data_IF_716279042342
#
_entry.id   IF_716279042342
#
_cell.length_a   1.000
_cell.length_b   1.000
_cell.length_c   1.000
_cell.angle_alpha   90.00
_cell.angle_beta   90.00
_cell.angle_gamma   90.00
#
_symmetry.space_group_name_H-M   'P 1'
#
loop_
_entity.id
_entity.type
_entity.pdbx_description
1 polymer ?
#
# COMPACT_ATOMS: atom_id res chain seq x y z
N UNK A 1 -18.88 -11.39 -8.49
CA UNK A 1 -20.09 -10.84 -8.46
C UNK A 1 -20.63 -12.24 -8.12
N UNK A 2 -20.55 -13.53 -8.52
CA UNK A 2 -21.23 -14.56 -8.35
C UNK A 2 -20.48 -15.31 -7.27
N UNK A 3 -19.28 -15.02 -7.50
CA UNK A 3 -18.51 -16.00 -6.89
C UNK A 3 -18.46 -15.29 -5.48
N UNK A 4 -19.53 -14.08 -5.00
CA UNK A 4 -19.53 -13.41 -4.07
C UNK A 4 -18.69 -12.20 -3.73
N UNK A 5 -17.26 -12.40 -4.77
CA UNK A 5 -16.89 -10.52 -4.30
C UNK A 5 -17.87 -9.93 -4.73
N UNK A 6 -17.84 -8.70 -3.66
CA UNK A 6 -18.25 -7.18 -3.51
C UNK A 6 -17.60 -5.97 -4.10
N UNK A 7 -15.96 -6.27 -3.84
CA UNK A 7 -15.13 -5.30 -4.23
C UNK A 7 -13.87 -5.69 -5.23
N UNK A 8 -13.39 -4.73 -5.94
CA UNK A 8 -12.42 -5.37 -6.65
C UNK A 8 -11.43 -4.04 -7.09
N UNK A 9 -10.15 -4.48 -7.02
CA UNK A 9 -9.34 -3.61 -7.24
C UNK A 9 -8.90 -3.67 -8.39
N UNK A 10 -9.12 -2.42 -8.86
CA UNK A 10 -8.02 -1.83 -10.66
C UNK A 10 -7.66 -1.86 -10.68
N UNK A 11 -6.14 -2.60 -11.15
CA UNK A 11 -4.95 -2.58 -11.35
C UNK A 11 -4.38 -1.55 -12.54
N UNK A 12 -3.35 -1.04 -12.38
CA UNK A 12 -2.70 0.08 -13.31
C UNK A 12 -3.77 1.07 -14.09
N UNK A 13 -4.93 1.32 -13.50
CA UNK A 13 -6.23 2.25 -13.90
C UNK A 13 -5.59 3.08 -15.74
N UNK A 14 -4.61 3.70 -15.30
CA UNK A 14 -4.16 4.50 -16.33
C UNK A 14 -3.90 3.73 -17.69
N UNK A 15 -3.22 3.00 -17.62
CA UNK A 15 -2.59 1.58 -18.41
C UNK A 15 -3.56 1.06 -19.16
N UNK A 16 -5.09 0.92 -18.43
CA UNK A 16 -6.26 -0.01 -18.91
C UNK A 16 -6.97 1.04 -19.59
N UNK A 17 -7.10 2.62 -19.17
CA UNK A 17 -8.19 3.38 -20.06
C UNK A 17 -7.37 4.21 -21.10
N UNK A 18 -6.32 4.18 -21.34
CA UNK A 18 -5.18 4.70 -22.18
C UNK A 18 -5.56 4.10 -23.84
N UNK A 19 -5.82 4.61 -24.77
CA UNK A 19 -5.93 4.32 -26.12
C UNK A 19 -4.74 4.00 -26.73
N UNK A 20 -4.09 2.89 -26.80
CA UNK A 20 -2.89 2.76 -27.57
C UNK A 20 -3.55 2.33 -29.25
N UNK A 21 -2.54 3.10 -30.14
CA UNK A 21 -3.06 2.83 -31.51
C UNK A 21 -2.02 3.62 -32.49
N UNK A 22 -1.31 2.47 -33.31
CA UNK A 22 -0.50 3.29 -33.89
C UNK A 22 -0.63 4.42 -34.97
N UNK A 23 -1.89 5.30 -34.94
CA UNK A 23 -2.66 6.08 -35.44
C UNK A 23 -3.07 7.51 -34.60
N UNK A 24 -2.56 7.09 -33.07
CA UNK A 24 -3.23 8.19 -31.99
C UNK A 24 -1.30 8.48 -31.44
N UNK A 25 -1.39 9.78 -31.94
CA UNK A 25 0.05 10.50 -31.93
C UNK A 25 0.21 10.48 -29.91
N UNK A 26 -0.73 10.87 -29.12
CA UNK A 26 -0.97 11.19 -27.80
C UNK A 26 -1.96 9.79 -27.67
N UNK A 27 -1.50 9.52 -26.60
CA UNK A 27 -2.17 8.71 -25.67
C UNK A 27 -3.77 9.55 -25.34
N UNK A 28 -4.93 8.93 -25.57
CA UNK A 28 -6.27 9.70 -25.06
C UNK A 28 -6.86 8.42 -24.21
N UNK A 29 -6.92 9.10 -22.66
CA UNK A 29 -7.54 8.42 -21.95
C UNK A 29 -9.06 8.37 -21.75
N UNK A 30 -9.72 6.75 -21.71
CA UNK A 30 -11.37 6.56 -21.82
C UNK A 30 -12.02 6.75 -20.49
N UNK A 31 -11.98 7.62 -20.22
CA UNK A 31 -12.53 8.26 -18.78
C UNK A 31 -14.17 7.29 -18.53
N UNK A 32 -14.74 7.48 -19.21
CA UNK A 32 -16.04 6.71 -19.59
C UNK A 32 -16.07 5.57 -19.68
N UNK A 33 -15.28 4.68 -20.10
CA UNK A 33 -15.05 3.37 -19.59
C UNK A 33 -15.02 3.08 -18.05
N UNK A 34 -14.44 3.83 -17.27
CA UNK A 34 -14.60 3.36 -15.80
C UNK A 34 -16.03 3.84 -15.15
N UNK A 35 -17.18 4.81 -15.85
CA UNK A 35 -18.23 4.92 -15.11
C UNK A 35 -19.05 4.12 -16.10
N UNK A 36 -18.57 3.19 -17.45
CA UNK A 36 -19.65 2.09 -17.60
C UNK A 36 -19.12 1.24 -16.84
N UNK A 37 -18.14 1.18 -16.21
CA UNK A 37 -18.03 -0.15 -15.56
C UNK A 37 -18.35 -0.46 -14.13
N UNK A 38 -18.44 0.40 -13.55
CA UNK A 38 -19.35 1.00 -12.05
C UNK A 38 -20.64 0.86 -12.34
N UNK A 39 -21.10 1.78 -13.00
CA UNK A 39 -22.64 1.39 -13.29
C UNK A 39 -22.87 -0.14 -13.60
N UNK A 40 -22.42 -1.13 -14.57
CA UNK A 40 -22.68 -2.68 -14.70
C UNK A 40 -22.11 -3.25 -13.24
N UNK A 41 -21.22 -2.52 -12.91
CA UNK A 41 -21.48 -3.60 -11.15
C UNK A 41 -22.16 -3.30 -9.83
N UNK A 42 -22.81 -1.75 -9.85
CA UNK A 42 -23.93 -1.03 -9.36
C UNK A 42 -25.19 -1.98 -9.43
N UNK A 43 -25.63 -2.36 -11.18
CA UNK A 43 -26.37 -2.82 -11.61
C UNK A 43 -26.93 -4.20 -11.42
N UNK A 44 -25.68 -4.85 -10.83
CA UNK A 44 -25.10 -6.70 -10.14
C UNK A 44 -24.81 -6.81 -8.76
N UNK A 45 -24.55 -5.64 -8.19
CA UNK A 45 -24.48 -5.35 -6.58
C UNK A 45 -24.25 -3.99 -6.48
N UNK A 46 -25.58 -3.11 -6.18
CA UNK A 46 -25.72 -1.85 -5.34
C UNK A 46 -24.54 -1.81 -4.24
N UNK A 47 -23.97 -2.22 -3.30
CA UNK A 47 -23.22 -2.06 -2.48
C UNK A 47 -21.42 -2.63 -3.20
N UNK A 48 -21.11 -2.81 -4.62
CA UNK A 48 -20.37 -2.97 -4.79
C UNK A 48 -19.14 -1.97 -5.11
N UNK A 49 -18.05 -2.31 -4.69
CA UNK A 49 -17.07 -1.08 -4.76
C UNK A 49 -15.72 -1.24 -5.20
N UNK A 50 -15.20 -0.40 -6.41
CA UNK A 50 -14.17 -0.66 -7.34
C UNK A 50 -13.05 0.48 -6.67
N UNK A 51 -11.94 -0.27 -6.61
CA UNK A 51 -10.45 0.37 -5.57
C UNK A 51 -9.65 0.06 -6.61
N UNK A 52 -9.44 1.99 -7.45
CA UNK A 52 -8.29 1.99 -8.42
C UNK A 52 -6.65 1.81 -7.91
N UNK A 53 -6.26 1.39 -8.38
CA UNK A 53 -4.39 1.36 -8.31
C UNK A 53 -4.48 2.69 -9.41
N UNK A 54 -3.89 3.94 -9.67
CA UNK A 54 -3.77 5.14 -10.19
C UNK A 54 -2.75 6.05 -9.13
N UNK A 55 -1.49 5.79 -9.85
CA UNK A 55 -0.38 6.66 -9.53
C UNK A 55 -0.28 8.03 -10.19
N UNK A 56 -1.37 9.03 -10.00
CA UNK A 56 -1.32 9.95 -11.10
C UNK A 56 -0.92 11.60 -10.39
N UNK A 57 -1.45 12.50 -11.36
CA UNK A 57 -1.06 13.58 -10.78
C UNK A 57 -2.42 14.43 -10.00
N UNK A 58 -2.10 15.02 -9.21
CA UNK A 58 -3.31 15.59 -8.01
C UNK A 58 -4.42 16.07 -9.07
N UNK A 59 -3.76 16.79 -9.91
CA UNK A 59 -4.53 17.68 -11.27
C UNK A 59 -5.90 16.98 -12.20
N UNK A 60 -5.18 15.16 -12.07
CA UNK A 60 -5.66 14.85 -12.99
C UNK A 60 -6.64 13.49 -11.66
N UNK A 61 -6.48 13.84 -10.26
CA UNK A 61 -6.91 12.63 -9.45
C UNK A 61 -9.05 13.15 -9.63
N UNK A 62 -9.57 13.97 -10.21
CA UNK A 62 -11.08 13.92 -10.02
C UNK A 62 -11.71 13.41 -11.61
N UNK A 63 -10.60 13.07 -12.54
CA UNK A 63 -11.28 12.37 -13.86
C UNK A 63 -11.06 10.90 -13.58
N UNK A 64 -10.86 10.78 -12.21
CA UNK A 64 -11.03 8.92 -12.17
C UNK A 64 -11.90 8.93 -11.29
N UNK A 65 -12.32 9.93 -10.39
CA UNK A 65 -13.66 9.78 -9.60
C UNK A 65 -14.69 9.91 -10.43
N UNK A 66 -14.76 11.54 -11.06
CA UNK A 66 -15.63 11.72 -11.79
C UNK A 66 -16.13 13.24 -11.31
N UNK A 67 -16.54 14.03 -11.57
CA UNK A 67 -17.05 15.19 -10.92
C UNK A 67 -18.19 15.01 -10.17
N UNK A 68 -19.05 14.17 -10.41
CA UNK A 68 -20.26 13.32 -9.73
C UNK A 68 -19.85 12.46 -8.97
N UNK A 69 -18.64 11.34 -8.77
CA UNK A 69 -18.37 10.76 -8.24
C UNK A 69 -19.13 9.22 -9.21
N UNK A 70 -19.15 9.17 -10.41
CA UNK A 70 -19.69 8.66 -11.10
C UNK A 70 -18.96 7.49 -11.83
N UNK A 71 -17.67 7.60 -11.25
CA UNK A 71 -16.59 6.70 -12.26
C UNK A 71 -15.41 5.57 -10.72
N UNK A 72 -14.23 5.76 -10.74
CA UNK A 72 -13.78 4.93 -9.25
C UNK A 72 -14.68 5.60 -8.21
N UNK A 73 -15.10 4.60 -6.95
CA UNK A 73 -15.48 4.79 -5.71
C UNK A 73 -14.26 5.18 -4.89
N UNK A 74 -12.93 4.31 -5.24
CA UNK A 74 -11.66 4.51 -4.06
C UNK A 74 -10.37 4.85 -5.02
N UNK A 75 -9.42 5.12 -4.57
CA UNK A 75 -8.32 5.17 -5.09
C UNK A 75 -7.21 5.30 -4.11
N UNK A 76 -6.08 4.71 -4.41
CA UNK A 76 -4.91 4.71 -3.73
C UNK A 76 -4.24 6.50 -3.64
N UNK A 77 -3.99 6.91 -1.82
CA UNK A 77 -3.28 7.95 -2.14
C UNK A 77 -2.02 8.30 -2.40
N UNK A 78 -1.08 7.89 -3.05
CA UNK A 78 0.02 7.83 -3.52
C UNK A 78 0.47 9.09 -3.45
N UNK A 79 -0.05 10.07 -3.46
CA UNK A 79 1.06 11.78 -2.82
C UNK A 79 0.92 11.84 -1.68
N UNK A 80 0.07 11.30 -0.75
CA UNK A 80 0.35 11.10 0.69
C UNK A 80 1.45 10.22 0.86
N UNK A 81 0.89 9.19 0.17
CA UNK A 81 1.76 7.95 0.80
C UNK A 81 3.72 8.32 0.86
N UNK A 82 3.99 9.24 -0.58
CA UNK A 82 5.40 9.57 -0.78
C UNK A 82 5.94 10.07 0.22
N UNK A 83 4.63 11.29 0.39
CA UNK A 83 5.24 12.36 1.01
C UNK A 83 4.85 12.57 3.15
N UNK A 84 4.39 11.29 3.18
CA UNK A 84 4.39 10.55 4.25
C UNK A 84 5.78 10.32 4.59
N UNK A 85 6.24 8.86 4.11
CA UNK A 85 7.73 8.98 3.94
C UNK A 85 8.80 9.70 4.11
N UNK A 86 8.67 10.91 3.55
CA UNK A 86 9.44 12.14 3.14
C UNK A 86 9.31 12.95 4.21
N UNK A 87 7.93 13.01 4.96
CA UNK A 87 7.96 13.93 6.12
C UNK A 87 9.01 12.86 6.76
N UNK A 88 8.77 11.84 7.68
CA UNK A 88 9.30 10.97 8.33
C UNK A 88 11.31 11.13 8.25
N UNK A 89 11.45 10.69 7.10
CA UNK A 89 12.83 10.98 6.37
C UNK A 89 13.71 12.42 6.81
N UNK A 90 12.97 13.41 6.96
CA UNK A 90 12.74 15.29 6.91
C UNK A 90 13.00 15.03 8.37
N UNK A 91 12.44 13.96 9.34
CA UNK A 91 11.32 14.85 10.54
C UNK A 91 10.87 16.18 10.32
N UNK A 92 9.91 16.59 9.07
CA UNK A 92 9.67 17.04 9.40
C UNK A 92 8.20 16.90 8.46
N UNK A 93 7.13 17.82 9.65
CA UNK A 93 5.76 17.61 8.39
C UNK A 93 5.54 17.98 7.77
N UNK A 94 5.76 18.95 7.39
CA UNK A 94 5.60 20.05 6.20
C UNK A 94 5.50 19.40 4.62
N UNK A 95 5.94 18.69 4.53
CA UNK A 95 5.50 17.72 2.76
C UNK A 95 4.48 17.22 3.24
N UNK A 96 3.62 16.45 4.34
CA UNK A 96 2.74 15.83 4.19
C UNK A 96 1.89 16.90 4.21
N UNK A 97 1.58 17.76 5.35
CA UNK A 97 0.60 18.51 5.33
C UNK A 97 0.94 19.58 3.87
N UNK A 98 1.55 19.66 3.37
CA UNK A 98 1.01 20.13 1.71
C UNK A 98 0.63 18.85 0.57
N UNK A 99 1.45 17.84 0.93
CA UNK A 99 0.75 16.63 -0.06
C UNK A 99 -0.72 16.62 0.31
N UNK A 100 -1.56 16.63 1.58
CA UNK A 100 -2.73 16.63 2.15
C UNK A 100 -3.71 17.89 1.35
N UNK A 101 -2.79 19.28 1.97
CA UNK A 101 -3.28 20.54 1.15
C UNK A 101 -4.21 20.45 -0.49
N UNK A 102 -2.87 19.78 -0.92
CA UNK A 102 -2.98 19.39 -2.49
C UNK A 102 -3.88 18.27 -2.88
N UNK A 103 -4.60 17.21 -2.10
CA UNK A 103 -5.17 16.91 -2.36
C UNK A 103 -6.50 17.17 -2.65
N UNK A 104 -6.91 17.08 -3.62
CA UNK A 104 -8.51 17.58 -4.04
C UNK A 104 -9.97 17.38 -3.20
N UNK A 105 -10.55 18.14 -2.94
CA UNK A 105 -12.15 17.17 -2.66
C UNK A 105 -12.76 16.41 -3.39
N UNK A 106 -13.04 15.42 -3.15
CA UNK A 106 -13.83 14.71 -3.72
C UNK A 106 -14.74 14.64 -3.81
N UNK A 107 -15.97 14.00 -4.44
CA UNK A 107 -17.57 13.87 -4.51
C UNK A 107 -17.87 12.73 -3.00
N UNK A 108 -18.88 12.61 -2.28
CA UNK A 108 -19.70 12.44 -1.48
C UNK A 108 -19.33 11.01 -1.80
N UNK A 109 -19.25 10.08 -2.68
CA UNK A 109 -19.75 9.12 -3.18
C UNK A 109 -18.22 8.09 -3.15
N UNK A 110 -17.15 9.30 -3.06
CA UNK A 110 -15.57 8.41 -3.37
C UNK A 110 -14.97 8.63 -2.27
N UNK A 111 -13.91 7.71 -1.93
CA UNK A 111 -13.02 8.31 -1.01
C UNK A 111 -11.30 7.63 -1.18
N UNK A 112 -10.74 8.01 -0.85
CA UNK A 112 -9.05 7.55 -0.40
C UNK A 112 -8.55 6.60 0.21
N UNK A 113 -7.80 5.72 -0.49
CA UNK A 113 -7.09 4.48 0.30
C UNK A 113 -6.21 4.74 0.89
N UNK A 114 -5.60 4.68 2.04
CA UNK A 114 -4.33 5.35 2.90
C UNK A 114 -3.74 3.72 3.06
N UNK A 115 -2.74 4.22 3.07
CA UNK A 115 -1.62 2.91 3.00
C UNK A 115 -0.21 3.13 3.08
N UNK A 116 0.72 2.63 4.05
CA UNK A 116 1.74 2.48 4.45
C UNK A 116 2.78 1.89 3.74
N UNK A 117 2.53 0.64 2.97
CA UNK A 117 3.52 -0.36 2.12
C UNK A 117 2.16 -0.92 1.73
N UNK A 118 2.20 -1.94 0.52
CA UNK A 118 1.75 -2.80 -0.28
C UNK A 118 2.58 -4.00 -0.93
N UNK A 119 2.23 -4.34 -1.63
CA UNK A 119 2.77 -6.45 -2.49
C UNK A 119 3.67 -5.48 -3.28
N UNK A 120 4.08 -4.09 -3.38
CA UNK A 120 4.93 -3.54 -4.48
C UNK A 120 6.00 -2.92 -3.75
N UNK A 121 7.18 -2.40 -4.41
CA UNK A 121 7.41 -1.36 -4.04
C UNK A 121 7.46 -0.10 -3.37
N UNK A 122 7.58 0.30 -2.16
CA UNK A 122 7.33 2.10 -2.16
C UNK A 122 7.94 3.23 -2.96
N UNK A 123 6.84 3.56 -4.16
CA UNK A 123 7.69 4.15 -5.15
C UNK A 123 7.49 5.27 -4.43
N UNK A 124 8.38 6.25 -5.10
CA UNK A 124 8.95 7.29 -4.70
C UNK A 124 9.07 8.46 -5.99
N UNK A 125 8.52 8.08 -7.17
CA UNK A 125 8.75 8.50 -7.84
C UNK A 125 8.48 10.03 -8.32
N UNK A 126 7.16 10.47 -7.49
CA UNK A 126 7.04 11.55 -7.65
C UNK A 126 7.81 12.80 -6.50
N UNK A 127 8.52 12.29 -5.67
CA UNK A 127 9.46 12.93 -4.94
C UNK A 127 11.16 13.44 -6.09
N UNK A 128 11.25 14.74 -5.76
CA UNK A 128 12.54 15.36 -6.79
C UNK A 128 13.55 14.30 -6.33
N UNK A 129 14.69 14.36 -6.71
CA UNK A 129 15.38 13.40 -6.60
C UNK A 129 16.70 13.71 -5.25
N UNK A 130 16.37 15.12 -4.92
CA UNK A 130 17.32 15.21 -3.22
C UNK A 130 15.77 14.52 -1.85
N UNK A 131 15.05 14.81 -2.63
CA UNK A 131 14.22 14.33 -1.63
C UNK A 131 13.93 12.63 -1.48
N UNK A 132 14.18 11.96 -2.71
CA UNK A 132 14.21 10.46 -2.61
C UNK A 132 15.37 10.23 -2.37
N UNK A 133 16.77 10.46 -2.51
CA UNK A 133 17.65 10.14 -2.10
C UNK A 133 17.99 10.36 -0.06
N UNK A 134 16.96 11.58 0.16
CA UNK A 134 17.00 11.59 1.71
C UNK A 134 16.25 10.24 2.04
N UNK A 135 14.90 10.01 1.45
CA UNK A 135 14.18 8.89 2.18
C UNK A 135 14.94 7.68 2.04
N UNK A 136 15.77 6.88 0.84
CA UNK A 136 16.99 6.08 0.56
C UNK A 136 17.35 6.28 1.57
N UNK A 137 18.44 7.27 1.79
CA UNK A 137 19.57 7.30 3.33
C UNK A 137 18.93 6.96 3.97
N UNK A 138 17.52 6.90 4.70
CA UNK A 138 16.63 7.02 5.89
C UNK A 138 16.35 5.57 6.32
N UNK A 139 15.52 4.96 4.96
CA UNK A 139 14.57 3.54 4.75
C UNK A 139 15.32 2.37 4.11
N UNK A 140 15.99 2.99 3.08
CA UNK A 140 16.62 2.00 2.00
C UNK A 140 18.10 2.23 1.89
N UNK A 141 18.97 2.13 2.79
CA UNK A 141 20.18 2.66 2.27
C UNK A 141 20.95 2.22 1.52
N UNK A 142 20.88 0.36 1.37
CA UNK A 142 21.63 -0.34 0.63
C UNK A 142 20.99 -0.36 -0.59
N UNK A 143 21.94 -0.45 -1.84
CA UNK A 143 21.42 -0.95 -3.11
C UNK A 143 20.44 -2.21 -3.45
N UNK A 144 20.58 -3.33 -2.69
CA UNK A 144 20.00 -4.25 -2.67
C UNK A 144 18.41 -3.92 -2.14
N UNK A 145 18.32 -2.98 -1.29
CA UNK A 145 16.82 -2.29 -0.61
C UNK A 145 16.11 -1.53 -1.29
N UNK A 146 16.46 -1.33 -2.54
CA UNK A 146 16.07 -0.19 -3.66
C UNK A 146 16.15 -1.01 -5.25
N UNK A 147 14.76 -0.56 -5.49
CA UNK A 147 14.44 -0.88 -6.87
C UNK A 147 13.71 -0.09 -7.99
N UNK A 148 14.16 -0.28 -9.05
CA UNK A 148 14.03 0.46 -10.29
C UNK A 148 14.01 1.76 -10.10
N UNK A 149 15.06 2.47 -9.30
CA UNK A 149 15.78 3.31 -9.16
C UNK A 149 14.84 4.69 -8.19
N UNK A 150 13.69 4.51 -8.31
CA UNK A 150 12.44 5.34 -7.41
C UNK A 150 11.91 4.37 -6.34
N UNK A 151 12.32 3.10 -5.93
CA UNK A 151 11.69 2.43 -4.86
C UNK A 151 12.27 1.62 -3.88
N UNK A 152 11.74 1.68 -2.81
CA UNK A 152 12.25 0.80 -1.73
C UNK A 152 11.25 -0.76 -1.81
N UNK A 153 12.06 -2.12 -1.51
CA UNK A 153 11.51 -2.94 -1.76
C UNK A 153 11.40 -3.59 0.43
N UNK A 154 11.61 -2.87 0.64
CA UNK A 154 11.13 -3.33 2.19
C UNK A 154 9.86 -3.49 2.76
N UNK A 155 9.38 -4.17 3.64
CA UNK A 155 8.45 -3.69 4.42
C UNK A 155 8.43 -2.61 5.65
N UNK A 156 7.34 -2.27 6.37
CA UNK A 156 7.20 -1.05 7.33
C UNK A 156 8.73 -1.10 8.35
N UNK A 157 7.98 -2.21 8.93
CA UNK A 157 8.86 -2.57 10.37
C UNK A 157 10.61 -3.02 10.38
N UNK A 158 11.01 -3.59 9.37
CA UNK A 158 12.76 -3.20 8.72
C UNK A 158 12.57 -2.19 8.17
N UNK A 159 12.16 -1.19 7.86
CA UNK A 159 12.27 0.05 7.40
C UNK A 159 12.37 1.16 8.40
N UNK A 160 11.52 0.58 9.63
CA UNK A 160 11.91 1.88 10.96
C UNK A 160 12.56 1.09 12.00
N UNK A 161 13.36 0.30 11.07
CA UNK A 161 14.78 -0.21 12.02
C UNK A 161 13.78 -1.24 13.71
N UNK A 162 12.31 -1.60 13.29
CA UNK A 162 11.90 -2.22 14.39
C UNK A 162 11.49 -1.31 15.98
N UNK A 163 11.71 -0.12 15.58
CA UNK A 163 11.49 1.06 16.45
C UNK A 163 10.16 1.14 16.75
N UNK A 164 9.71 0.25 17.79
CA UNK A 164 7.85 0.53 18.13
C UNK A 164 7.17 1.64 17.92
N UNK A 165 7.91 3.21 18.59
CA UNK A 165 7.27 3.86 18.75
C UNK A 165 7.28 5.08 17.50
N UNK A 166 8.40 4.56 16.05
CA UNK A 166 8.57 4.80 15.12
C UNK A 166 6.86 4.24 13.80
N UNK A 167 7.08 2.89 14.65
CA UNK A 167 5.97 2.23 13.72
C UNK A 167 4.47 2.62 14.46
N UNK A 168 4.34 2.95 16.02
CA UNK A 168 3.06 3.45 16.19
C UNK A 168 2.84 4.63 15.67
N UNK A 169 3.56 5.57 15.56
CA UNK A 169 3.73 6.96 14.77
C UNK A 169 2.86 6.83 13.37
N UNK A 170 3.63 5.82 12.66
CA UNK A 170 3.12 5.41 11.47
C UNK A 170 1.57 5.41 11.67
N UNK A 171 1.89 4.31 11.67
CA UNK A 171 -0.15 3.58 12.20
C UNK A 171 -1.15 4.51 12.61
N UNK A 172 -0.37 5.32 13.52
CA UNK A 172 -1.39 6.36 14.11
C UNK A 172 -1.71 7.56 12.71
N UNK A 173 -0.56 7.74 12.27
CA UNK A 173 -1.07 8.96 10.67
C UNK A 173 -2.23 7.85 9.38
N UNK A 174 -1.72 6.95 9.82
CA UNK A 174 -2.33 6.25 8.67
C UNK A 174 -4.22 5.68 9.01
N UNK A 175 -4.27 5.72 10.23
CA UNK A 175 -5.64 5.46 10.58
C UNK A 175 -6.35 6.58 11.16
N UNK A 176 -5.52 8.11 11.12
CA UNK A 176 -6.17 9.08 11.45
C UNK A 176 -6.22 10.06 11.14
N UNK A 177 -5.78 10.21 9.54
CA UNK A 177 -5.90 11.17 8.14
C UNK A 177 -6.57 10.98 7.59
N UNK A 178 -7.06 11.35 6.57
CA UNK A 178 -8.46 11.87 5.90
C UNK A 178 -8.75 10.47 4.82
N UNK A 179 -9.14 9.64 4.86
CA UNK A 179 -9.17 8.24 4.15
C UNK A 179 -9.51 6.81 4.84
N UNK A 180 -9.50 5.97 3.96
CA UNK A 180 -10.03 4.80 4.42
C UNK A 180 -8.41 3.71 4.34
N UNK A 181 -7.99 3.45 5.81
CA UNK A 181 -6.81 3.14 6.14
C UNK A 181 -6.30 1.54 5.19
N UNK A 182 -5.99 1.24 4.35
CA UNK A 182 -5.40 0.11 4.07
C UNK A 182 -4.46 -0.40 4.29
N UNK A 183 -4.27 -1.57 4.88
CA UNK A 183 -3.29 -2.73 6.16
C UNK A 183 -3.00 -3.67 4.76
N UNK A 184 -1.88 -4.01 4.65
CA UNK A 184 -1.16 -5.34 4.12
C UNK A 184 -1.21 -5.97 5.11
N UNK A 185 -1.63 -7.41 4.74
CA UNK A 185 -1.10 -8.69 5.51
C UNK A 185 0.30 -8.59 5.98
N UNK A 186 0.53 -9.42 8.07
CA UNK A 186 1.60 -9.15 8.15
C UNK A 186 2.41 -7.83 9.10
N UNK A 187 1.81 -6.62 8.22
CA UNK A 187 2.01 -5.73 8.80
C UNK A 187 1.56 -5.05 10.29
N UNK A 188 0.26 -5.55 10.44
CA UNK A 188 -0.02 -5.59 11.85
C UNK A 188 0.33 -6.70 13.22
N UNK A 189 1.63 -7.47 12.31
CA UNK A 189 2.22 -8.48 13.37
C UNK A 189 3.82 -7.87 13.00
N UNK A 190 4.01 -7.11 12.35
CA UNK A 190 5.81 -6.24 12.14
C UNK A 190 6.27 -7.39 11.22
N UNK A 191 5.44 -8.29 10.17
CA UNK A 191 6.53 -9.34 9.51
C UNK A 191 7.48 -8.40 8.78
N UNK A 192 8.93 -8.86 8.63
CA UNK A 192 10.50 -8.37 7.87
C UNK A 192 9.72 -9.07 6.69
N UNK A 193 11.09 -8.63 5.90
CA UNK A 193 11.43 -8.69 4.53
C UNK A 193 12.60 -9.96 4.22
N UNK A 194 12.67 -10.51 3.24
CA UNK A 194 13.95 -11.68 2.59
C UNK A 194 14.47 -10.76 1.56
N UNK A 195 15.26 -9.94 1.76
CA UNK A 195 16.20 -8.97 0.75
C UNK A 195 17.08 -10.44 -0.38
N UNK A 196 17.13 -11.41 0.30
CA UNK A 196 17.52 -12.41 -0.86
C UNK A 196 16.86 -13.03 -2.24
N UNK A 197 15.27 -12.52 -2.04
CA UNK A 197 14.72 -12.85 -2.63
C UNK A 197 14.54 -11.77 -3.61
N UNK A 198 14.39 -12.33 -5.33
CA UNK A 198 14.40 -11.44 -6.63
C UNK A 198 13.07 -10.36 -6.27
N UNK A 199 13.40 -9.28 -6.91
CA UNK A 199 12.62 -7.70 -6.75
C UNK A 199 11.38 -7.93 -5.75
N UNK A 200 10.51 -7.58 -6.01
CA UNK A 200 9.33 -7.59 -4.76
C UNK A 200 9.04 -8.49 -4.31
N UNK A 201 9.35 -10.11 -4.67
CA UNK A 201 9.17 -11.13 -3.44
C UNK A 201 9.87 -11.10 -2.35
N UNK A 202 10.91 -10.04 -2.01
CA UNK A 202 11.53 -10.25 -0.87
C UNK A 202 10.73 -9.28 -0.06
N UNK A 203 9.38 -8.73 -0.23
CA UNK A 203 7.93 -8.71 0.84
C UNK A 203 6.76 -8.70 0.63
N UNK A 204 7.01 -10.24 -0.27
CA UNK A 204 5.69 -10.85 -0.47
C UNK A 204 5.65 -12.54 0.37
N UNK A 205 6.22 -12.74 1.23
CA UNK A 205 6.61 -13.57 2.02
C UNK A 205 5.46 -14.18 3.24
N UNK A 206 4.83 -15.62 2.78
CA UNK A 206 4.03 -16.15 3.59
C UNK A 206 3.81 -15.47 4.98
N UNK A 207 2.25 -15.03 5.40
CA UNK A 207 2.06 -14.92 6.52
C UNK A 207 2.73 -16.20 7.57
N UNK A 208 3.00 -15.30 8.63
CA UNK A 208 3.49 -16.05 10.08
C UNK A 208 2.31 -15.82 10.79
N UNK A 209 2.03 -17.43 11.01
CA UNK A 209 0.53 -17.65 11.60
C UNK A 209 1.12 -18.08 13.31
N UNK A 210 2.04 -18.74 13.19
CA UNK A 210 2.40 -19.80 14.40
C UNK A 210 4.40 -20.14 14.37
N UNK A 211 5.00 -20.94 15.19
CA UNK A 211 5.33 -21.25 15.32
C UNK A 211 6.06 -22.79 14.82
N UNK A 212 4.70 -23.23 14.22
CA UNK A 212 4.64 -24.22 13.65
C UNK A 212 5.43 -24.38 12.15
N UNK A 213 6.02 -25.25 11.93
CA UNK A 213 6.85 -25.53 10.45
C UNK A 213 6.10 -24.65 9.18
N UNK A 214 6.75 -24.01 8.49
CA UNK A 214 6.53 -22.65 7.59
C UNK A 214 5.34 -21.87 8.16
N UNK A 215 5.42 -21.54 9.29
CA UNK A 215 4.98 -20.91 9.75
C UNK A 215 3.33 -21.01 9.93
N UNK A 216 3.45 -22.25 9.96
CA UNK A 216 1.83 -22.62 10.03
C UNK A 216 0.66 -22.21 8.65
N UNK A 217 1.78 -21.69 7.75
CA UNK A 217 0.85 -21.39 6.34
C UNK A 217 0.64 -22.06 5.15
N UNK A 218 1.63 -23.64 5.35
CA UNK A 218 1.05 -24.48 4.42
C UNK A 218 1.96 -26.24 4.96
N UNK A 219 1.10 -27.13 4.72
CA UNK A 219 1.47 -28.61 5.20
C UNK A 219 2.64 -28.90 4.29
N UNK A 220 2.91 -28.26 3.01
CA UNK A 220 3.40 -28.57 1.98
C UNK A 220 4.90 -28.48 2.31
N UNK A 221 5.81 -29.16 1.73
CA UNK A 221 7.43 -29.76 2.43
C UNK A 221 7.95 -28.00 1.34
N UNK A 222 7.32 -27.94 -0.02
CA UNK A 222 7.64 -26.80 -0.82
C UNK A 222 6.81 -25.45 -0.89
N UNK A 223 6.64 -25.03 -0.24
CA UNK A 223 6.07 -23.68 -0.73
C UNK A 223 6.63 -22.61 -1.64
N UNK A 224 5.94 -22.31 -2.54
CA UNK A 224 5.96 -21.24 -3.39
C UNK A 224 7.34 -20.31 -3.22
N UNK A 225 7.24 -19.19 -2.56
CA UNK A 225 7.37 -18.87 -1.37
C UNK A 225 8.69 -18.89 0.05
N UNK A 226 9.29 -19.02 0.51
CA UNK A 226 9.96 -19.43 1.16
C UNK A 226 9.25 -18.27 2.49
N UNK A 227 8.84 -19.02 3.92
CA UNK A 227 8.71 -18.18 5.11
C UNK A 227 10.03 -17.58 5.93
N UNK A 228 9.97 -16.41 6.04
CA UNK A 228 11.01 -15.55 7.25
C UNK A 228 11.87 -16.87 8.13
N UNK A 229 12.31 -17.45 8.33
CA UNK A 229 12.95 -18.16 9.32
C UNK A 229 13.64 -17.87 10.13
N UNK A 230 14.72 -17.01 9.48
CA UNK A 230 16.07 -16.37 10.49
C UNK A 230 15.89 -15.16 10.58
N UNK A 231 16.40 -14.32 11.97
CA UNK A 231 16.98 -13.49 12.10
C UNK A 231 15.96 -12.91 12.91
N UNK A 232 16.04 -11.77 13.37
CA UNK A 232 14.65 -11.41 14.09
C UNK A 232 13.20 -10.79 14.06
N UNK A 233 13.32 -11.34 12.15
CA UNK A 233 11.95 -11.07 11.67
C UNK A 233 11.17 -12.29 11.45
N UNK A 234 12.39 -13.56 11.51
CA UNK A 234 11.73 -15.09 11.59
C UNK A 234 10.50 -15.60 12.33
N UNK A 235 9.78 -16.48 11.82
CA UNK A 235 8.65 -17.07 12.64
C UNK A 235 8.53 -17.21 13.84
N UNK A 236 9.46 -17.95 14.36
CA UNK A 236 9.75 -18.62 15.62
C UNK A 236 9.68 -16.79 16.56
N UNK A 237 9.83 -15.63 15.64
CA UNK A 237 9.59 -13.96 16.83
C UNK A 237 8.95 -13.47 16.44
N UNK A 238 7.83 -13.46 15.34
CA UNK A 238 7.42 -12.52 14.66
C UNK A 238 5.90 -13.71 14.56
N UNK A 239 5.02 -14.26 14.78
CA UNK A 239 3.52 -14.52 14.40
C UNK A 239 2.35 -14.09 15.17
N UNK A 240 1.82 -14.13 14.26
CA UNK A 240 0.00 -13.92 14.87
C UNK A 240 -0.10 -14.51 15.94
N UNK A 241 -0.25 -16.04 16.23
CA UNK A 241 -0.80 -16.70 17.78
C UNK A 241 -0.05 -16.43 18.93
N UNK A 242 1.25 -15.70 19.11
CA UNK A 242 2.09 -15.65 20.03
C UNK A 242 1.44 -13.81 20.13
N UNK A 243 1.36 -13.15 19.41
CA UNK A 243 0.95 -11.99 19.45
C UNK A 243 -0.75 -11.86 20.18
N UNK A 244 -1.05 -12.24 19.56
CA UNK A 244 -2.93 -12.65 19.99
C UNK A 244 -2.83 -12.78 21.52
N UNK A 245 -1.54 -13.22 22.43
CA UNK A 245 -1.40 -13.88 23.77
C UNK A 245 -1.09 -12.20 24.25
N UNK A 246 0.12 -11.73 23.97
CA UNK A 246 0.79 -10.68 24.72
C UNK A 246 0.13 -9.38 24.22
N UNK A 247 0.34 -8.93 25.66
CA UNK A 247 -0.98 -7.50 25.36
C UNK A 247 -0.25 -6.24 24.56
N UNK A 248 1.29 -6.34 25.15
CA UNK A 248 1.60 -5.21 24.34
C UNK A 248 2.56 -5.51 23.07
N UNK A 249 1.40 -6.75 22.42
CA UNK A 249 1.98 -6.76 21.23
C UNK A 249 1.89 -5.78 19.97
N UNK A 250 2.59 -5.61 18.84
CA UNK A 250 2.26 -5.06 17.70
C UNK A 250 0.49 -5.01 17.30
N UNK A 251 0.48 -6.26 17.08
CA UNK A 251 -1.30 -6.83 16.72
C UNK A 251 -2.34 -5.75 17.85
N UNK A 252 -2.29 -5.90 18.88
CA UNK A 252 -2.78 -5.64 20.04
C UNK A 252 -2.99 -4.18 19.89
N UNK A 253 -1.58 -3.47 19.33
CA UNK A 253 -1.76 -2.82 19.77
C UNK A 253 -2.13 -1.87 18.19
N UNK A 254 -2.32 -2.69 17.21
CA UNK A 254 -3.20 -1.86 15.98
C UNK A 254 -4.49 -2.07 16.29
N UNK A 255 -4.92 -3.17 16.75
CA UNK A 255 -6.25 -3.20 17.05
C UNK A 255 -7.07 -2.43 18.04
N UNK A 256 -6.67 -1.76 19.06
CA UNK A 256 -6.71 -0.60 20.08
C UNK A 256 -6.74 0.70 19.13
N UNK A 257 -5.93 0.53 17.92
CA UNK A 257 -6.11 2.49 17.21
C UNK A 257 -7.15 2.30 16.28
N UNK A 258 -7.93 0.75 16.03
CA UNK A 258 -8.85 0.83 15.10
C UNK A 258 -9.90 0.69 15.72
N UNK A 259 -9.86 0.62 16.97
CA UNK A 259 -11.20 0.75 18.15
C UNK A 259 -11.55 2.35 17.69
#
# INVERSE_FOLDING_TARGET
IQLGFIGFRMHAVPFVISMKSPRVKKPVEQYDMLRSLREFLQWRAGDSIILAEANVLPETDMEYFGEDGDRMHMMFNFQVNQNLFYALAAADCRPLVRALKATKPRPATAQWGLFLRNHDELDLGRLTEEQRQRVFACFGPEKEMQLYERGIRRRLVPMLNGDRRRIELAYSLMFTLPGTPVLRYGDEIGMGDDLKLPERNCARTPMQWSTEPHAGFTKSDKPILPVISDGPYGYQHVNAAEQRRAPNSLLNSTERIIR
#
